data_IF_489137547616
#
_entry.id   IF_489137547616
#
_cell.length_a   1.000
_cell.length_b   1.000
_cell.length_c   1.000
_cell.angle_alpha   90.00
_cell.angle_beta   90.00
_cell.angle_gamma   90.00
#
_symmetry.space_group_name_H-M   'P 1'
#
loop_
_entity.id
_entity.type
_entity.pdbx_description
1 polymer ?
#
# COMPACT_ATOMS: atom_id res chain seq x y z
N UNK A 1 -3.69 37.24 -29.54
CA UNK A 1 -4.35 36.78 -29.37
C UNK A 1 -3.53 35.60 -29.52
N UNK A 2 -2.52 34.77 -28.59
CA UNK A 2 -1.48 33.22 -28.33
C UNK A 2 -3.05 32.42 -28.11
N UNK A 3 -2.59 30.96 -28.66
CA UNK A 3 -3.70 30.04 -28.27
C UNK A 3 -3.22 29.25 -27.00
N UNK A 4 -3.78 29.17 -26.27
CA UNK A 4 -3.86 27.81 -25.30
C UNK A 4 -2.15 26.92 -24.66
N UNK A 5 -2.45 26.78 -23.69
CA UNK A 5 -2.00 25.70 -23.09
C UNK A 5 -0.74 25.37 -22.47
N UNK A 6 -0.44 25.63 -21.06
CA UNK A 6 0.44 24.85 -20.33
C UNK A 6 -0.16 24.52 -19.38
N UNK A 7 -0.65 23.32 -19.32
CA UNK A 7 -1.83 22.63 -18.09
C UNK A 7 -0.80 22.56 -17.21
N UNK A 8 -0.93 23.11 -15.65
CA UNK A 8 -1.21 23.12 -14.64
C UNK A 8 -0.95 21.67 -13.86
N UNK A 9 -0.13 21.25 -14.65
CA UNK A 9 -0.28 19.53 -14.36
C UNK A 9 -0.51 19.89 -13.17
N UNK A 10 -1.24 19.31 -12.08
CA UNK A 10 -1.98 18.96 -10.78
C UNK A 10 -0.78 18.14 -10.36
N UNK A 11 0.19 18.88 -9.47
CA UNK A 11 1.00 18.02 -8.98
C UNK A 11 0.92 17.38 -7.85
N UNK A 12 0.73 16.47 -7.48
CA UNK A 12 -0.18 15.03 -6.41
C UNK A 12 0.79 15.91 -5.27
N UNK A 13 0.05 16.93 -4.12
CA UNK A 13 0.86 17.21 -3.14
C UNK A 13 0.92 16.20 -2.14
N UNK A 14 1.90 16.52 -0.96
CA UNK A 14 1.74 16.17 -0.04
C UNK A 14 0.63 15.19 0.72
N UNK A 15 -0.28 16.29 0.99
CA UNK A 15 -1.33 16.06 1.34
C UNK A 15 -2.57 15.21 1.36
N UNK A 16 -2.27 15.13 -0.66
CA UNK A 16 -3.10 14.27 -1.41
C UNK A 16 -2.47 12.63 -0.67
N UNK A 17 -1.24 12.75 -0.88
CA UNK A 17 -0.60 11.29 -0.45
C UNK A 17 -0.58 11.33 0.93
N UNK A 18 -1.20 11.62 1.80
CA UNK A 18 -1.29 11.75 3.49
C UNK A 18 -2.66 11.51 3.68
N UNK A 19 -3.59 11.91 2.51
CA UNK A 19 -5.15 11.60 2.68
C UNK A 19 -5.67 10.03 2.26
N UNK A 20 -4.82 9.62 1.30
CA UNK A 20 -4.78 8.47 0.47
C UNK A 20 -4.16 7.42 1.55
N UNK A 21 -3.12 7.57 2.34
CA UNK A 21 -2.46 6.74 2.86
C UNK A 21 -3.50 6.33 4.39
N UNK A 22 -3.98 7.38 4.86
CA UNK A 22 -4.48 7.36 5.83
C UNK A 22 -5.76 6.34 5.49
N UNK A 23 -6.47 5.71 4.38
CA UNK A 23 -7.42 5.24 3.83
C UNK A 23 -7.04 3.62 4.33
N UNK A 24 -5.35 3.87 3.49
CA UNK A 24 -4.44 2.34 3.59
C UNK A 24 -4.21 1.95 5.10
N UNK A 25 -4.10 2.91 5.85
CA UNK A 25 -3.93 2.49 7.40
C UNK A 25 -5.20 1.91 8.21
N UNK A 26 -6.46 2.51 7.43
CA UNK A 26 -7.30 1.91 8.21
C UNK A 26 -7.84 0.20 7.49
N UNK A 27 -7.39 0.21 5.78
CA UNK A 27 -7.75 -1.00 5.44
C UNK A 27 -6.26 -2.17 6.16
N UNK A 28 -5.37 -1.58 6.45
CA UNK A 28 -4.75 -2.29 7.05
C UNK A 28 -4.91 -2.99 8.75
N UNK A 29 -5.16 -2.33 9.07
CA UNK A 29 -5.95 -2.34 10.57
C UNK A 29 -7.03 -3.61 10.52
N UNK A 30 -8.19 -3.21 9.26
CA UNK A 30 -8.98 -4.65 9.68
C UNK A 30 -8.11 -5.64 9.11
N UNK A 31 -7.14 -5.62 7.69
CA UNK A 31 -6.25 -7.18 7.98
C UNK A 31 -5.82 -7.71 8.88
N UNK A 32 -5.40 -6.76 9.66
CA UNK A 32 -4.65 -7.08 11.19
C UNK A 32 -5.01 -8.16 12.10
N UNK A 33 -7.15 -8.19 11.65
CA UNK A 33 -7.93 -8.89 12.62
C UNK A 33 -7.96 -10.62 11.95
N UNK A 34 -6.89 -10.41 10.98
CA UNK A 34 -6.46 -12.04 10.67
C UNK A 34 -6.00 -12.52 11.78
N UNK A 35 -5.09 -11.99 12.61
CA UNK A 35 -4.32 -12.37 14.15
C UNK A 35 -5.66 -12.39 15.26
N UNK A 36 -6.65 -12.48 14.89
CA UNK A 36 -7.82 -12.37 16.15
C UNK A 36 -8.87 -13.51 15.52
N UNK A 37 -9.40 -14.08 17.08
CA UNK A 37 -10.77 -14.76 17.29
C UNK A 37 -11.62 -13.79 16.70
N UNK A 38 -11.91 -12.77 16.68
CA UNK A 38 -13.01 -12.25 16.16
C UNK A 38 -13.44 -12.42 15.07
N UNK A 39 -14.80 -12.81 14.59
CA UNK A 39 -15.41 -12.49 13.18
C UNK A 39 -14.91 -11.51 12.33
N UNK A 40 -14.57 -11.13 11.35
CA UNK A 40 -14.49 -10.35 10.56
C UNK A 40 -14.37 -10.99 9.36
N UNK A 41 -14.40 -9.97 8.10
CA UNK A 41 -14.28 -10.26 6.88
C UNK A 41 -13.02 -9.75 6.25
N UNK A 42 -12.45 -10.76 6.84
CA UNK A 42 -10.73 -10.74 6.24
C UNK A 42 -10.50 -10.70 4.38
N UNK A 43 -11.31 -11.65 4.02
CA UNK A 43 -11.74 -11.29 2.72
C UNK A 43 -11.63 -10.26 1.99
N UNK A 44 -12.83 -9.55 2.23
CA UNK A 44 -12.99 -8.08 1.80
C UNK A 44 -11.88 -7.23 2.26
N UNK A 45 -11.42 -7.31 2.99
CA UNK A 45 -10.38 -6.44 3.68
C UNK A 45 -9.12 -6.44 3.10
N UNK A 46 -8.44 -7.89 2.92
CA UNK A 46 -7.22 -7.94 1.89
C UNK A 46 -7.60 -7.86 0.26
N UNK A 47 -8.95 -7.62 -0.44
CA UNK A 47 -9.54 -7.77 -1.87
C UNK A 47 -9.56 -5.84 -1.66
N UNK A 48 -9.71 -5.29 -0.40
CA UNK A 48 -10.03 -3.68 -0.65
C UNK A 48 -8.16 -3.37 -0.33
N UNK A 49 -7.69 -3.61 0.43
CA UNK A 49 -6.01 -3.72 0.39
C UNK A 49 -5.21 -3.83 -0.59
N UNK A 50 -5.60 -4.50 -1.51
CA UNK A 50 -4.96 -5.31 -2.80
C UNK A 50 -5.35 -3.69 -4.03
N UNK A 51 -7.02 -3.43 -3.75
CA UNK A 51 -7.07 -2.57 -4.73
C UNK A 51 -6.88 -1.40 -4.66
N UNK A 52 -6.68 -1.15 -3.51
CA UNK A 52 -5.99 1.10 -3.05
C UNK A 52 -4.92 0.57 -3.55
N UNK A 53 -3.85 -0.30 -3.27
CA UNK A 53 -2.11 -0.54 -3.96
C UNK A 53 -1.66 -1.02 -5.05
N UNK A 54 -3.01 -1.49 -6.01
CA UNK A 54 -3.18 -1.63 -7.24
C UNK A 54 -2.84 0.07 -7.98
N UNK A 55 -4.03 1.12 -7.40
CA UNK A 55 -4.41 2.07 -7.29
C UNK A 55 -3.21 3.24 -7.10
N UNK A 56 -2.37 2.71 -6.18
CA UNK A 56 -1.36 3.70 -5.80
C UNK A 56 -0.32 3.18 -7.03
N UNK A 57 -0.07 2.14 -7.14
CA UNK A 57 0.81 2.00 -8.17
C UNK A 57 0.56 1.95 -9.59
N UNK A 58 -0.13 2.81 -10.04
CA UNK A 58 -0.72 3.47 -11.34
C UNK A 58 -0.57 5.52 -11.30
N UNK A 59 -0.15 5.64 -9.82
CA UNK A 59 0.52 7.21 -9.78
C UNK A 59 1.79 7.30 -10.24
N UNK A 60 1.89 8.68 -11.14
CA UNK A 60 2.98 8.76 -11.94
C UNK A 60 4.03 9.29 -11.00
N UNK A 61 4.86 8.90 -10.94
CA UNK A 61 5.73 9.44 -9.93
C UNK A 61 6.86 10.17 -10.38
N UNK A 62 7.21 10.30 -11.49
CA UNK A 62 8.00 11.09 -12.52
C UNK A 62 7.26 12.78 -12.27
N UNK A 63 5.98 12.84 -12.62
CA UNK A 63 5.18 14.49 -12.20
C UNK A 63 4.69 13.89 -10.87
N UNK A 64 5.54 13.44 -9.44
CA UNK A 64 5.33 14.34 -8.56
C UNK A 64 6.58 15.44 -8.36
N UNK A 65 6.37 16.31 -7.10
CA UNK A 65 7.58 16.87 -6.60
C UNK A 65 8.64 16.02 -5.65
N UNK A 66 9.62 16.17 -5.59
CA UNK A 66 10.75 15.40 -4.80
C UNK A 66 10.32 15.12 -3.60
N UNK A 67 9.65 16.19 -2.84
CA UNK A 67 8.87 15.85 -1.29
C UNK A 67 7.75 14.73 -1.26
N UNK A 68 6.48 15.10 -2.35
CA UNK A 68 5.64 14.17 -2.65
C UNK A 68 5.94 13.10 -2.66
N UNK A 69 7.31 12.59 -3.64
CA UNK A 69 7.68 11.45 -4.07
C UNK A 69 8.27 10.45 -2.69
N UNK A 70 8.90 11.31 -2.21
CA UNK A 70 9.98 10.84 -0.46
C UNK A 70 8.76 10.28 0.26
N UNK A 71 7.33 11.12 0.54
CA UNK A 71 6.75 10.60 1.07
C UNK A 71 5.85 9.66 0.83
N UNK A 72 5.37 9.37 -0.33
CA UNK A 72 4.72 8.13 -0.85
C UNK A 72 5.80 7.24 -0.45
N UNK A 73 6.89 7.29 -0.98
CA UNK A 73 7.67 6.17 -0.95
C UNK A 73 8.14 5.62 -0.15
N UNK A 74 8.00 6.47 0.98
CA UNK A 74 8.44 6.38 2.82
C UNK A 74 6.98 5.63 3.53
N UNK A 75 5.86 6.06 2.73
CA UNK A 75 4.63 5.35 3.12
C UNK A 75 4.37 3.80 2.29
N UNK A 76 4.76 3.71 1.47
CA UNK A 76 4.94 2.28 0.89
C UNK A 76 5.73 1.65 1.60
N UNK A 77 6.78 1.99 1.47
CA UNK A 77 7.76 1.01 2.65
C UNK A 77 7.13 1.13 4.44
N UNK A 78 6.52 1.50 4.62
CA UNK A 78 6.10 1.50 6.15
C UNK A 78 5.05 0.35 6.02
N UNK A 79 4.00 0.29 4.76
CA UNK A 79 2.85 -0.67 4.61
C UNK A 79 3.71 -1.76 4.51
N UNK A 80 4.84 -2.34 3.68
CA UNK A 80 5.71 -3.08 3.19
C UNK A 80 5.98 -3.97 4.83
N UNK A 81 6.36 -3.10 5.48
CA UNK A 81 6.92 -3.58 6.91
C UNK A 81 5.43 -4.65 8.36
N UNK A 82 4.71 -3.08 8.20
CA UNK A 82 3.43 -3.53 8.72
C UNK A 82 2.81 -4.87 8.49
N UNK A 83 2.75 -4.93 7.02
CA UNK A 83 2.00 -5.96 6.39
C UNK A 83 2.95 -7.53 6.51
N UNK A 84 4.14 -6.87 6.79
CA UNK A 84 5.31 -8.50 7.04
C UNK A 84 5.11 -8.61 8.74
N UNK A 85 4.61 -7.38 9.27
CA UNK A 85 4.36 -7.81 10.73
C UNK A 85 3.29 -9.08 11.25
N UNK A 86 2.21 -8.57 10.57
CA UNK A 86 0.82 -8.94 10.15
C UNK A 86 1.03 -10.65 9.95
N UNK A 87 2.06 -10.90 9.02
CA UNK A 87 1.93 -12.36 8.68
C UNK A 87 2.72 -12.98 9.75
N UNK A 88 4.22 -12.50 9.71
CA UNK A 88 4.86 -12.93 11.40
C UNK A 88 4.15 -13.45 12.36
N UNK A 89 2.94 -12.47 12.80
CA UNK A 89 2.08 -12.62 13.76
C UNK A 89 1.29 -14.04 13.56
N UNK A 90 0.35 -13.89 11.90
CA UNK A 90 -0.31 -14.53 12.13
C UNK A 90 -0.02 -16.62 11.95
N UNK A 91 1.23 -16.46 11.18
CA UNK A 91 1.96 -17.53 11.29
C UNK A 91 2.43 -18.28 12.85
N UNK A 92 2.28 -17.03 13.50
CA UNK A 92 2.82 -18.10 15.19
C UNK A 92 1.21 -18.63 15.78
N UNK A 93 0.27 -17.74 15.51
CA UNK A 93 -0.97 -17.84 16.10
C UNK A 93 -1.54 -19.68 15.28
N UNK A 94 -1.03 -19.66 14.30
CA UNK A 94 -1.29 -20.88 13.79
C UNK A 94 -2.79 -21.68 13.58
N UNK A 95 -3.80 -20.27 13.44
CA UNK A 95 -5.09 -21.08 13.09
C UNK A 95 -5.49 -21.32 12.03
N UNK A 96 -6.02 -22.70 11.66
CA UNK A 96 -6.04 -22.92 11.17
C UNK A 96 -7.28 -22.95 9.45
N UNK A 97 -8.37 -21.92 10.70
CA UNK A 97 -9.57 -21.42 9.61
C UNK A 97 -9.14 -20.31 9.17
N UNK A 98 -7.82 -19.54 9.28
CA UNK A 98 -7.04 -18.18 8.44
C UNK A 98 -6.19 -18.63 7.59
N UNK A 99 -5.58 -19.67 7.92
CA UNK A 99 -4.80 -20.09 6.92
C UNK A 99 -4.43 -19.56 5.31
N UNK A 100 -5.86 -19.79 4.69
CA UNK A 100 -5.92 -19.04 3.37
C UNK A 100 -5.80 -17.99 3.00
N UNK A 101 -6.06 -17.12 3.93
CA UNK A 101 -6.36 -15.38 4.22
C UNK A 101 -4.19 -14.92 4.31
N UNK A 102 -3.99 -16.05 5.52
CA UNK A 102 -2.74 -15.91 5.48
C UNK A 102 -1.64 -16.43 4.00
N UNK A 103 -2.19 -17.17 3.51
CA UNK A 103 -1.22 -17.48 1.86
C UNK A 103 -1.29 -16.40 1.20
N UNK A 104 -3.00 -15.60 0.96
CA UNK A 104 -2.96 -14.94 0.08
C UNK A 104 -2.33 -13.31 0.58
N UNK A 105 -2.19 -13.25 2.18
CA UNK A 105 -0.92 -11.61 1.94
C UNK A 105 0.31 -12.02 1.99
N UNK A 106 0.62 -13.12 2.31
CA UNK A 106 2.17 -13.62 1.81
C UNK A 106 1.92 -13.76 -0.01
N UNK A 107 1.57 -13.54 -0.79
CA UNK A 107 1.23 -13.49 -1.84
C UNK A 107 1.34 -12.03 -2.60
N UNK A 108 0.30 -11.46 -1.46
CA UNK A 108 0.12 -9.75 -1.88
C UNK A 108 1.89 -9.06 -1.27
N UNK A 109 2.15 -9.80 -0.54
CA UNK A 109 3.45 -9.02 0.43
C UNK A 109 4.37 -9.08 -0.73
N UNK A 110 4.64 -10.12 -1.19
CA UNK A 110 5.86 -10.81 -1.79
C UNK A 110 5.81 -9.80 -3.52
N UNK A 111 4.33 -9.57 -3.37
CA UNK A 111 4.42 -9.06 -5.12
C UNK A 111 4.87 -7.56 -5.59
N UNK A 112 3.95 -7.17 -4.33
CA UNK A 112 3.90 -5.90 -3.40
C UNK A 112 5.77 -5.35 -3.60
N UNK A 113 6.27 -6.02 -2.81
CA UNK A 113 7.71 -5.70 -2.33
C UNK A 113 8.27 -6.11 -3.42
N UNK A 114 8.30 -6.95 -4.37
CA UNK A 114 9.06 -6.59 -5.53
C UNK A 114 8.51 -5.63 -7.18
N UNK A 115 7.31 -5.13 -6.95
CA UNK A 115 7.25 -3.80 -7.58
C UNK A 115 7.76 -2.54 -6.65
N UNK A 116 7.90 -2.41 -5.25
CA UNK A 116 8.73 -1.18 -4.75
C UNK A 116 10.71 -1.62 -4.60
N UNK A 117 10.46 -2.61 -4.74
CA UNK A 117 12.33 -2.79 -4.59
C UNK A 117 12.47 -2.29 -5.96
N UNK A 118 11.25 -2.18 -6.94
CA UNK A 118 12.00 -1.55 -8.35
C UNK A 118 11.94 -0.39 -8.72
N UNK A 119 11.04 0.48 -7.16
CA UNK A 119 10.59 1.53 -7.92
C UNK A 119 11.61 2.65 -6.44
N UNK A 120 12.23 2.27 -5.83
CA UNK A 120 13.31 2.50 -4.85
C UNK A 120 14.30 2.64 -5.45
N UNK A 121 14.39 1.64 -5.89
CA UNK A 121 16.21 1.49 -6.93
C UNK A 121 15.90 2.69 -8.39
N UNK A 122 14.64 3.05 -8.57
CA UNK A 122 15.01 4.10 -9.41
C UNK A 122 15.05 5.49 -9.16
N UNK A 123 14.75 5.58 -7.62
CA UNK A 123 14.36 6.65 -7.20
C UNK A 123 15.57 6.80 -6.22
N UNK A 124 16.23 5.77 -6.20
CA UNK A 124 17.49 5.88 -4.84
C UNK A 124 18.76 6.80 -5.66
N UNK A 125 18.74 8.39 -5.55
CA UNK A 125 19.49 9.10 -5.57
C UNK A 125 20.82 9.14 -4.47
#
# INVERSE_FOLDING_TARGET
MATETSMEQALVSREDVELKFNILSDITDQVALVNSVYESDIDHAIDQMTGFVQDAMGWDLDVMTEEARQFYLSHMSFHREIVAEIIAEARQLLMDDRREQVKRLVNYHKDFSRWLNGIEKKYAA
#
